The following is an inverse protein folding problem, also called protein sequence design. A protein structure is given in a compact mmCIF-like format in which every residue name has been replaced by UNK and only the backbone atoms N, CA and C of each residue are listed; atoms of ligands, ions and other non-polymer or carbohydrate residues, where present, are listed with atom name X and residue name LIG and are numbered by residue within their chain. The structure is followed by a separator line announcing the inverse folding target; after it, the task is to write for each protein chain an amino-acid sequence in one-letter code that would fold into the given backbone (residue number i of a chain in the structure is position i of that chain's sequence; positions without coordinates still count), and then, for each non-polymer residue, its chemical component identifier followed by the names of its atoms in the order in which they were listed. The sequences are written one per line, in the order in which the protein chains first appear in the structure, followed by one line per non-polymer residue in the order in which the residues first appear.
data_IF_248419388852
#
_entry.id   IF_248419388852
#
_cell.length_a   1.000
_cell.length_b   1.000
_cell.length_c   1.000
_cell.angle_alpha   90.00
_cell.angle_beta   90.00
_cell.angle_gamma   90.00
#
_symmetry.space_group_name_H-M   'P 1'
#
loop_
_entity.id
_entity.type
_entity.pdbx_description
1 polymer ?
#
# COMPACT_ATOMS: atom_id res chain seq x y z
N UNK A 1 -19.15 -5.34 -12.81
CA UNK A 1 -18.87 -5.51 -11.55
C UNK A 1 -18.54 -6.94 -11.41
N UNK A 2 -17.59 -7.61 -11.39
CA UNK A 2 -16.94 -8.27 -11.13
C UNK A 2 -16.73 -8.93 -9.96
N UNK A 3 -15.84 -10.60 -9.74
CA UNK A 3 -15.53 -10.72 -8.31
C UNK A 3 -14.54 -9.90 -7.81
N UNK A 4 -13.79 -9.80 -8.63
CA UNK A 4 -12.40 -9.16 -8.36
C UNK A 4 -12.72 -7.46 -7.75
N UNK A 5 -13.18 -6.91 -8.65
CA UNK A 5 -14.14 -5.40 -8.36
C UNK A 5 -14.87 -5.50 -7.21
N UNK A 6 -16.04 -6.52 -6.69
CA UNK A 6 -16.33 -6.36 -5.48
C UNK A 6 -15.29 -6.67 -4.40
N UNK A 7 -14.43 -7.76 -4.65
CA UNK A 7 -13.50 -7.49 -3.31
C UNK A 7 -12.77 -6.66 -2.77
N UNK A 8 -12.40 -5.76 -3.98
CA UNK A 8 -12.01 -4.54 -3.44
C UNK A 8 -12.76 -3.25 -2.97
N UNK A 9 -13.80 -3.00 -3.59
CA UNK A 9 -14.60 -2.61 -3.24
C UNK A 9 -15.15 -2.94 -1.82
N UNK A 10 -15.71 -3.96 -1.39
CA UNK A 10 -15.77 -4.54 -0.26
C UNK A 10 -14.59 -3.76 0.41
N UNK A 11 -13.35 -4.75 0.30
CA UNK A 11 -12.18 -3.51 1.92
C UNK A 11 -12.11 -2.44 1.17
N UNK A 12 -11.94 -1.98 0.44
CA UNK A 12 -12.44 -0.42 0.79
C UNK A 12 -12.96 0.05 1.49
N UNK A 13 -14.94 -0.14 0.76
CA UNK A 13 -15.81 0.46 2.09
C UNK A 13 -15.54 -0.28 3.53
N UNK A 14 -14.76 -1.27 3.57
CA UNK A 14 -14.98 -1.57 5.07
C UNK A 14 -13.51 -0.81 5.88
N UNK A 15 -12.10 -0.61 4.87
CA UNK A 15 -11.31 -0.02 5.63
C UNK A 15 -12.18 2.00 5.59
N UNK A 16 -13.06 2.22 4.86
CA UNK A 16 -13.63 3.76 5.14
C UNK A 16 -14.31 3.60 6.65
N UNK A 17 -14.88 2.75 6.43
CA UNK A 17 -15.82 2.81 7.95
C UNK A 17 -14.59 2.04 8.76
N UNK A 18 -14.00 1.64 8.89
CA UNK A 18 -13.00 1.11 10.13
C UNK A 18 -11.99 2.67 10.51
N UNK A 19 -11.37 3.26 9.31
CA UNK A 19 -11.06 4.81 9.30
C UNK A 19 -11.55 5.62 10.19
N UNK A 20 -12.33 5.98 9.89
CA UNK A 20 -13.66 6.26 10.23
C UNK A 20 -14.01 6.26 11.44
N UNK A 21 -14.37 5.05 12.31
CA UNK A 21 -14.52 4.87 13.51
C UNK A 21 -13.31 5.10 14.54
N UNK A 22 -11.96 4.91 13.72
CA UNK A 22 -10.37 5.33 14.18
C UNK A 22 -10.70 6.60 14.53
N UNK A 23 -11.03 7.61 13.46
CA UNK A 23 -10.87 8.79 13.50
C UNK A 23 -12.23 9.62 14.36
N UNK A 24 -12.86 8.70 14.65
CA UNK A 24 -14.00 9.88 15.42
C UNK A 24 -13.44 11.21 16.51
N UNK A 25 -12.15 11.05 16.91
CA UNK A 25 -11.68 12.30 17.77
C UNK A 25 -10.94 13.37 17.07
N UNK A 26 -10.87 12.57 16.10
CA UNK A 26 -10.34 13.72 14.91
C UNK A 26 -11.44 15.29 14.55
N UNK A 27 -10.14 16.23 15.16
CA UNK A 27 -11.07 17.36 15.16
C UNK A 27 -11.28 18.13 13.66
N UNK A 28 -10.15 17.63 12.52
CA UNK A 28 -10.29 18.61 11.39
C UNK A 28 -11.27 18.06 10.06
N UNK A 29 -12.25 18.77 10.34
CA UNK A 29 -13.12 18.35 9.16
C UNK A 29 -12.71 18.02 8.08
N UNK A 30 -11.84 19.33 7.23
CA UNK A 30 -11.08 19.01 5.87
C UNK A 30 -10.49 17.68 5.75
N UNK A 31 -9.77 17.31 6.78
CA UNK A 31 -9.29 15.78 6.41
C UNK A 31 -9.94 14.67 6.54
N UNK A 32 -10.99 14.73 7.48
CA UNK A 32 -12.52 13.76 7.15
C UNK A 32 -13.03 13.65 6.15
N UNK A 33 -13.40 14.80 5.37
CA UNK A 33 -14.30 15.07 3.76
C UNK A 33 -13.18 14.31 2.70
N UNK A 34 -11.65 14.94 3.06
CA UNK A 34 -10.75 14.49 2.27
C UNK A 34 -10.67 12.85 1.89
N UNK A 35 -10.56 12.26 3.33
CA UNK A 35 -10.24 11.08 3.75
C UNK A 35 -11.40 10.31 3.16
N UNK A 36 -12.79 10.84 3.30
CA UNK A 36 -14.03 10.37 2.45
C UNK A 36 -13.93 10.41 1.31
N UNK A 37 -13.69 11.03 0.32
CA UNK A 37 -13.71 11.72 -0.79
C UNK A 37 -12.48 10.29 -1.42
N UNK A 38 -11.22 10.27 -0.91
CA UNK A 38 -10.07 9.71 -1.09
C UNK A 38 -11.02 7.96 -1.56
N UNK A 39 -11.34 7.59 -0.26
CA UNK A 39 -11.90 6.08 -0.14
C UNK A 39 -12.95 6.25 -1.03
N UNK A 40 -14.01 7.05 -1.32
CA UNK A 40 -14.99 6.97 -2.29
C UNK A 40 -14.52 6.68 -3.66
N UNK A 41 -13.52 7.65 -3.99
CA UNK A 41 -12.55 7.33 -5.29
C UNK A 41 -12.01 5.90 -5.47
N UNK A 42 -11.38 5.83 -4.44
CA UNK A 42 -10.86 4.17 -4.41
C UNK A 42 -11.61 3.06 -5.06
N UNK A 43 -12.85 3.19 -4.41
CA UNK A 43 -14.54 2.45 -4.71
C UNK A 43 -14.75 2.43 -6.22
N UNK A 44 -14.37 4.26 -6.74
CA UNK A 44 -15.01 4.08 -7.70
C UNK A 44 -13.83 3.96 -8.64
N UNK A 45 -12.55 3.49 -8.50
CA UNK A 45 -11.15 3.29 -9.26
C UNK A 45 -11.58 1.48 -9.39
N UNK A 46 -12.06 0.53 -8.57
CA UNK A 46 -12.47 -0.77 -8.11
C UNK A 46 -14.13 -0.92 -9.49
N UNK A 47 -14.63 0.48 -9.65
CA UNK A 47 -15.88 -0.15 -9.96
C UNK A 47 -15.86 0.45 -11.66
N UNK A 48 -14.78 0.93 -11.94
CA UNK A 48 -14.08 1.79 -13.43
C UNK A 48 -14.48 0.78 -14.44
N UNK A 49 -15.01 0.55 -15.96
CA UNK A 49 -15.74 -0.36 -16.64
C UNK A 49 -14.42 0.05 -18.07
N UNK A 50 -14.42 1.76 -18.05
CA UNK A 50 -13.51 1.99 -19.03
C UNK A 50 -12.10 2.92 -18.63
N UNK A 51 -11.19 3.43 -19.48
CA UNK A 51 -10.08 4.17 -18.87
C UNK A 51 -10.15 5.58 -18.81
N UNK A 52 -10.93 6.12 -18.83
CA UNK A 52 -11.55 7.11 -18.91
C UNK A 52 -12.23 7.52 -17.76
N UNK A 53 -13.59 6.64 -16.92
CA UNK A 53 -14.01 6.95 -15.45
C UNK A 53 -12.81 6.32 -14.45
N UNK A 54 -11.57 5.52 -14.97
CA UNK A 54 -10.76 5.14 -14.39
C UNK A 54 -9.32 5.63 -13.90
N UNK A 55 -9.20 7.08 -14.89
CA UNK A 55 -8.61 8.17 -14.87
C UNK A 55 -8.82 9.00 -14.10
N UNK A 56 -10.72 9.54 -14.28
CA UNK A 56 -11.18 10.46 -13.29
C UNK A 56 -10.83 10.29 -12.10
N UNK A 57 -11.09 9.17 -12.03
CA UNK A 57 -10.99 8.54 -10.02
C UNK A 57 -9.90 8.49 -9.51
N UNK A 58 -8.84 8.21 -10.11
CA UNK A 58 -7.17 8.23 -10.20
C UNK A 58 -7.07 9.48 -9.90
N UNK A 59 -7.47 10.50 -10.32
CA UNK A 59 -7.02 11.95 -9.82
C UNK A 59 -7.58 12.57 -8.84
N UNK A 60 -9.04 12.07 -8.49
CA UNK A 60 -9.73 12.76 -7.52
C UNK A 60 -9.17 11.98 -6.23
N UNK A 61 -8.34 10.88 -6.41
CA UNK A 61 -7.88 9.73 -5.29
C UNK A 61 -6.70 10.38 -5.10
N UNK A 62 -5.95 10.96 -6.05
CA UNK A 62 -4.71 11.62 -5.66
C UNK A 62 -4.53 12.93 -5.10
N UNK A 63 -6.01 13.86 -5.18
CA UNK A 63 -6.21 14.99 -4.94
C UNK A 63 -6.78 14.59 -3.48
N UNK A 64 -7.59 13.63 -3.39
CA UNK A 64 -7.71 13.65 -1.77
C UNK A 64 -7.01 13.05 -0.76
N UNK A 65 -5.90 12.14 -1.38
CA UNK A 65 -4.75 11.89 -0.75
C UNK A 65 -4.08 12.73 -0.11
N UNK A 66 -4.08 13.64 -0.81
CA UNK A 66 -2.90 15.18 -0.76
C UNK A 66 -3.87 16.06 0.17
N UNK A 67 -4.69 16.02 0.04
CA UNK A 67 -5.74 17.44 1.20
C UNK A 67 -5.05 16.53 2.51
N UNK A 68 -5.63 15.39 2.86
CA UNK A 68 -5.36 14.14 3.69
C UNK A 68 -3.69 14.60 4.41
N UNK A 69 -3.00 14.88 3.81
CA UNK A 69 -1.47 14.84 4.02
C UNK A 69 -0.98 16.61 4.45
N UNK A 70 -1.85 17.52 3.65
CA UNK A 70 -1.96 18.96 3.85
C UNK A 70 -2.52 18.96 5.38
N UNK A 71 -3.69 18.23 5.48
CA UNK A 71 -4.06 18.45 6.82
C UNK A 71 -3.65 17.96 8.09
N UNK A 72 -2.53 17.54 8.37
CA UNK A 72 -1.58 17.24 9.39
C UNK A 72 -0.77 18.88 9.80
N UNK A 73 -0.68 19.94 8.95
CA UNK A 73 -1.05 20.93 9.36
C UNK A 73 0.38 21.24 10.32
N UNK A 74 1.53 21.04 9.43
CA UNK A 74 2.86 21.10 9.93
C UNK A 74 3.46 21.40 8.61
N UNK A 75 4.97 22.05 9.15
CA UNK A 75 5.88 21.80 7.61
C UNK A 75 6.14 21.15 6.69
N UNK A 76 6.17 20.27 7.58
CA UNK A 76 7.15 19.27 7.00
C UNK A 76 5.68 18.00 6.12
N UNK A 77 4.55 18.33 6.33
CA UNK A 77 3.51 17.49 6.06
C UNK A 77 3.20 18.21 4.40
N UNK A 78 3.11 19.96 4.95
CA UNK A 78 2.90 20.54 3.47
C UNK A 78 4.16 20.36 2.40
N UNK A 79 5.61 20.35 2.74
CA UNK A 79 6.84 19.89 2.00
C UNK A 79 6.53 18.63 1.44
N UNK A 80 6.13 17.51 2.59
CA UNK A 80 5.89 16.53 2.11
C UNK A 80 4.53 15.72 0.88
N UNK A 81 3.83 16.62 1.27
CA UNK A 81 2.41 17.06 0.59
C UNK A 81 2.44 17.41 -0.81
N UNK A 82 3.52 18.64 -1.05
CA UNK A 82 3.64 19.27 -1.96
C UNK A 82 4.70 18.25 -3.40
N UNK A 83 5.77 17.11 -2.51
CA UNK A 83 6.33 16.26 -3.18
C UNK A 83 5.12 14.99 -3.71
N UNK A 84 4.64 14.35 -2.93
CA UNK A 84 3.60 13.65 -3.34
C UNK A 84 2.66 13.91 -4.26
N UNK A 85 2.14 14.95 -3.84
CA UNK A 85 1.13 15.61 -4.75
C UNK A 85 1.87 15.70 -6.80
N UNK A 86 3.27 16.29 -6.49
CA UNK A 86 3.82 16.80 -7.92
C UNK A 86 3.98 14.95 -8.82
N UNK A 87 4.84 13.72 -7.74
CA UNK A 87 5.01 12.64 -8.41
C UNK A 87 3.45 11.89 -8.55
N UNK A 88 2.35 11.71 -7.99
CA UNK A 88 0.87 11.63 -8.71
C UNK A 88 0.52 12.00 -9.89
N UNK A 89 1.10 13.64 -9.68
CA UNK A 89 0.60 14.16 -11.56
C UNK A 89 1.30 13.90 -11.81
N UNK A 90 2.94 13.53 -11.64
CA UNK A 90 3.56 13.14 -13.03
C UNK A 90 3.16 11.27 -13.56
N UNK A 91 2.63 10.89 -12.56
CA UNK A 91 2.36 9.72 -12.78
C UNK A 91 0.61 9.83 -13.65
N UNK A 92 -0.14 10.48 -12.96
CA UNK A 92 -1.20 10.69 -13.81
C UNK A 92 -1.28 10.86 -15.42
N UNK A 93 -0.05 12.01 -15.78
CA UNK A 93 -0.12 12.77 -16.91
C UNK A 93 0.64 11.14 -17.59
N UNK A 94 1.39 10.47 -17.20
CA UNK A 94 1.93 9.77 -17.84
C UNK A 94 0.99 8.58 -18.52
N UNK A 95 -0.14 8.16 -17.40
CA UNK A 95 -1.16 7.43 -17.83
C UNK A 95 -2.43 7.82 -18.28
N UNK A 96 -2.83 8.90 -18.30
CA UNK A 96 -3.51 10.36 -19.48
C UNK A 96 -3.68 10.29 -20.52
N UNK A 97 -1.58 10.36 -20.88
CA UNK A 97 -1.41 10.09 -22.08
C UNK A 97 -0.93 8.89 -22.87
N UNK A 98 -1.18 7.58 -22.25
CA UNK A 98 -1.15 6.49 -22.31
C UNK A 98 -2.80 5.94 -23.01
N UNK A 99 -3.40 6.66 -22.37
CA UNK A 99 -5.02 6.19 -22.36
C UNK A 99 -5.32 7.15 -23.95
N UNK A 100 -4.37 8.42 -23.95
CA UNK A 100 -5.20 9.37 -25.42
C UNK A 100 -4.37 7.97 -26.13
N UNK A 101 -3.25 7.91 -26.48
CA UNK A 101 -2.50 6.78 -27.52
C UNK A 101 -3.64 6.33 -27.87
N UNK A 102 -3.66 5.34 -26.69
CA UNK A 102 -5.02 3.95 -26.75
C UNK A 102 -6.09 4.17 -27.69
N UNK A 103 -6.95 5.27 -26.83
CA UNK A 103 -7.83 5.35 -27.64
C UNK A 103 -7.66 5.62 -28.90
N UNK A 104 -6.56 6.80 -29.15
CA UNK A 104 -6.27 6.98 -30.54
C UNK A 104 -6.12 5.72 -31.82
N UNK A 105 -5.13 5.03 -31.62
CA UNK A 105 -5.03 3.88 -31.53
C UNK A 105 -6.04 3.02 -32.08
N UNK A 106 -6.93 2.64 -30.99
CA UNK A 106 -7.71 1.51 -30.98
C UNK A 106 -9.30 1.91 -31.05
N UNK A 107 -9.51 3.13 -31.25
CA UNK A 107 -11.00 3.79 -31.00
C UNK A 107 -11.93 2.93 -29.86
N UNK A 108 -11.09 2.63 -28.82
CA UNK A 108 -11.94 1.82 -27.85
C UNK A 108 -11.70 2.74 -26.63
N UNK A 109 -12.43 2.37 -25.66
CA UNK A 109 -11.78 3.18 -23.62
C UNK A 109 -12.16 2.02 -23.24
N UNK A 110 -12.75 0.87 -23.47
CA UNK A 110 -12.97 -0.03 -22.51
C UNK A 110 -12.16 -0.38 -21.73
N UNK A 111 -11.87 -0.91 -20.41
CA UNK A 111 -10.12 -1.01 -19.31
C UNK A 111 -10.30 -2.86 -19.40
N UNK A 112 -9.97 -3.47 -20.21
CA UNK A 112 -9.46 -4.96 -19.97
C UNK A 112 -7.81 -5.16 -19.79
N UNK A 113 -7.85 -6.52 -20.02
CA UNK A 113 -5.91 -7.11 -19.79
C UNK A 113 -5.35 -6.50 -21.24
N UNK A 114 -4.04 -5.89 -20.67
CA UNK A 114 -3.56 -5.13 -21.81
C UNK A 114 -2.31 -5.69 -21.61
N UNK A 115 -1.43 -5.82 -22.75
CA UNK A 115 0.00 -5.99 -22.80
C UNK A 115 0.88 -5.06 -23.17
N UNK A 116 2.06 -4.57 -21.90
CA UNK A 116 2.57 -3.90 -22.20
C UNK A 116 3.71 -3.34 -23.85
N UNK A 117 3.33 -3.52 -24.91
CA UNK A 117 3.93 -3.87 -26.23
C UNK A 117 3.85 -2.54 -27.03
N UNK A 118 2.81 -1.36 -26.61
CA UNK A 118 3.09 0.04 -27.57
C UNK A 118 3.32 0.31 -26.91
N UNK A 119 3.73 2.11 -26.54
CA UNK A 119 3.66 3.39 -26.35
C UNK A 119 2.78 3.45 -25.40
N UNK A 120 1.36 3.19 -26.05
CA UNK A 120 0.04 3.70 -25.13
C UNK A 120 0.35 2.93 -23.92
N UNK A 121 -0.01 1.40 -23.85
CA UNK A 121 -0.04 0.59 -22.68
C UNK A 121 1.31 0.55 -21.86
N UNK A 122 2.50 1.29 -22.32
CA UNK A 122 3.65 0.93 -21.80
C UNK A 122 3.38 2.43 -20.77
N UNK A 123 2.93 3.79 -21.25
CA UNK A 123 2.86 4.78 -20.24
C UNK A 123 2.00 4.95 -19.35
N UNK A 124 0.40 3.65 -19.91
CA UNK A 124 -0.43 3.52 -18.94
C UNK A 124 0.38 2.65 -17.84
N UNK A 125 0.79 1.37 -18.17
CA UNK A 125 1.97 0.93 -16.91
C UNK A 125 2.89 1.61 -15.85
N UNK A 126 3.52 2.70 -17.09
CA UNK A 126 3.99 3.42 -16.05
C UNK A 126 3.43 4.47 -15.02
N UNK A 127 2.56 4.69 -15.46
CA UNK A 127 1.61 5.73 -14.68
C UNK A 127 1.04 4.73 -13.71
N UNK A 128 0.38 3.48 -13.79
CA UNK A 128 0.09 2.67 -12.33
C UNK A 128 1.00 2.31 -11.56
N UNK A 129 2.89 2.02 -12.09
CA UNK A 129 3.72 2.05 -11.45
C UNK A 129 3.88 3.08 -10.45
N UNK A 130 4.02 4.18 -10.77
CA UNK A 130 4.09 5.23 -9.83
C UNK A 130 2.89 5.06 -8.93
N UNK A 131 2.10 5.24 -8.91
CA UNK A 131 0.90 5.05 -7.46
C UNK A 131 1.41 3.29 -6.79
N UNK A 132 1.62 2.55 -7.38
CA UNK A 132 2.42 1.42 -6.74
C UNK A 132 3.84 1.34 -5.73
N UNK A 133 3.78 2.74 -6.28
CA UNK A 133 5.35 2.47 -5.40
C UNK A 133 6.30 2.03 -5.85
N UNK A 134 6.13 1.69 -7.14
CA UNK A 134 7.61 0.99 -8.10
C UNK A 134 8.31 2.25 -8.29
N UNK A 135 10.23 1.60 -7.91
CA UNK A 135 11.10 1.83 -8.68
C UNK A 135 11.01 2.83 -10.02
N UNK A 136 11.66 4.13 -10.57
CA UNK A 136 12.84 4.83 -9.27
C UNK A 136 11.43 5.81 -8.26
N UNK A 137 10.42 5.81 -8.40
CA UNK A 137 9.48 6.65 -7.06
C UNK A 137 8.86 6.23 -5.95
N UNK A 138 9.75 5.06 -5.85
CA UNK A 138 9.33 4.10 -4.02
C UNK A 138 9.60 5.14 -3.19
N UNK A 139 10.28 5.68 -2.89
CA UNK A 139 10.83 6.95 -1.83
C UNK A 139 9.25 7.80 -1.61
N UNK A 140 8.37 8.14 -2.12
CA UNK A 140 7.63 9.02 -2.18
C UNK A 140 6.66 8.81 -0.84
N UNK A 141 6.11 6.92 -0.51
CA UNK A 141 5.70 6.53 0.29
C UNK A 141 6.38 6.92 1.39
N UNK A 142 7.53 6.35 1.68
CA UNK A 142 8.53 6.90 3.26
C UNK A 142 8.60 8.13 3.73
N UNK A 143 8.56 9.15 2.60
CA UNK A 143 8.81 10.79 2.84
C UNK A 143 7.01 11.19 3.35
N UNK A 144 6.05 10.72 2.59
CA UNK A 144 4.89 11.32 2.56
C UNK A 144 3.63 10.76 3.42
N UNK A 145 3.82 9.42 4.12
CA UNK A 145 2.64 9.00 4.93
C UNK A 145 3.26 9.16 6.63
N UNK A 146 4.55 9.02 6.89
CA UNK A 146 4.61 9.56 8.19
C UNK A 146 4.30 10.72 8.34
N UNK A 147 4.34 11.68 7.96
CA UNK A 147 4.27 13.31 7.72
C UNK A 147 2.76 13.45 7.93
N UNK A 148 1.88 12.17 7.80
CA UNK A 148 0.61 12.92 7.81
C UNK A 148 -0.01 12.82 9.20
N UNK A 149 -1.49 13.58 9.78
CA UNK A 149 -1.70 12.91 11.07
C UNK A 149 -1.84 11.44 11.45
N UNK A 150 -2.56 11.36 12.96
CA UNK A 150 -2.20 10.08 13.53
C UNK A 150 -3.28 8.97 12.83
N UNK A 151 -4.58 9.86 12.56
CA UNK A 151 -5.83 9.03 11.50
C UNK A 151 -5.65 9.48 9.73
N UNK A 152 -5.00 10.49 9.73
CA UNK A 152 -4.64 10.27 8.03
C UNK A 152 -3.70 9.31 7.32
N UNK A 153 -3.17 8.84 8.54
CA UNK A 153 -1.99 7.48 8.08
C UNK A 153 -2.44 6.38 7.75
N UNK A 154 -3.71 6.37 8.29
CA UNK A 154 -4.35 4.95 8.18
C UNK A 154 -5.03 4.81 7.13
N UNK A 155 -6.08 5.89 6.80
CA UNK A 155 -6.61 6.23 5.26
C UNK A 155 -5.27 5.79 3.99
N UNK A 156 -4.24 6.98 4.17
CA UNK A 156 -3.32 6.77 3.12
C UNK A 156 -2.75 5.22 2.85
N UNK A 157 -2.81 4.47 3.74
CA UNK A 157 -2.12 3.19 3.49
C UNK A 157 -2.92 2.20 2.94
N UNK A 158 -3.77 2.77 3.10
CA UNK A 158 -5.05 1.75 2.31
C UNK A 158 -6.01 1.58 0.81
N UNK A 159 -5.62 2.61 0.19
CA UNK A 159 -6.09 3.06 -1.00
C UNK A 159 -5.21 3.25 -2.07
N UNK A 160 -4.79 4.38 -1.94
CA UNK A 160 -3.56 4.60 -3.62
C UNK A 160 -3.00 3.32 -4.14
N UNK A 161 -1.93 2.69 -3.08
CA UNK A 161 -1.02 1.66 -3.69
C UNK A 161 -1.72 0.19 -3.98
N UNK A 162 -3.21 0.17 -3.56
CA UNK A 162 -3.83 -0.82 -3.84
C UNK A 162 -4.79 -0.96 -4.61
N UNK A 163 -5.46 0.54 -5.05
CA UNK A 163 -5.93 0.76 -6.45
C UNK A 163 -5.02 0.61 -7.80
N UNK A 164 -3.54 0.81 -7.23
CA UNK A 164 -2.58 0.50 -8.24
C UNK A 164 -2.69 -0.75 -8.42
N UNK A 165 -2.36 -1.67 -6.93
CA UNK A 165 -1.93 -3.49 -7.44
C UNK A 165 -3.76 -3.78 -8.12
N UNK A 166 -5.01 -3.27 -7.83
CA UNK A 166 -5.96 -3.74 -8.31
C UNK A 166 -5.91 -3.58 -10.23
N UNK A 167 -5.64 -2.30 -10.12
CA UNK A 167 -5.42 -2.15 -12.11
C UNK A 167 -4.43 -2.69 -12.12
N UNK A 168 -3.38 -3.13 -11.69
CA UNK A 168 -2.24 -3.89 -12.69
C UNK A 168 -3.00 -5.60 -12.31
N UNK A 169 -3.55 -6.40 -11.32
CA UNK A 169 -4.31 -7.30 -11.54
C UNK A 169 -5.10 -7.39 -13.10
N UNK A 170 -6.12 -6.23 -13.32
CA UNK A 170 -7.03 -6.02 -14.14
C UNK A 170 -6.45 -5.94 -15.49
N UNK A 171 -5.51 -4.89 -15.88
CA UNK A 171 -4.93 -4.29 -16.80
C UNK A 171 -3.34 -5.10 -17.03
N UNK A 172 -2.62 -6.34 -16.05
CA UNK A 172 -1.43 -6.51 -16.66
C UNK A 172 -1.21 -7.93 -16.01
N UNK A 173 -2.20 -8.61 -16.31
CA UNK A 173 -1.34 -9.81 -15.92
C UNK A 173 -0.90 -10.55 -16.69
N UNK A 174 0.42 -11.35 -15.79
CA UNK A 174 1.34 -11.98 -16.12
C UNK A 174 2.31 -10.99 -17.09
N UNK A 175 2.33 -9.85 -16.81
CA UNK A 175 3.70 -8.88 -17.66
C UNK A 175 4.59 -9.26 -16.75
N UNK A 176 5.89 -10.17 -17.22
CA UNK A 176 6.95 -10.31 -16.69
C UNK A 176 8.01 -9.69 -16.58
N UNK A 177 7.73 -8.56 -16.39
CA UNK A 177 8.98 -6.57 -16.39
C UNK A 177 8.55 -7.01 -14.89
N UNK A 178 7.00 -7.23 -14.16
CA UNK A 178 6.57 -6.77 -13.02
C UNK A 178 7.25 -7.64 -11.74
N UNK A 179 7.64 -8.59 -12.41
CA UNK A 179 8.55 -10.11 -11.62
C UNK A 179 9.43 -8.81 -10.69
N UNK A 180 10.77 -8.79 -11.82
CA UNK A 180 11.68 -8.02 -11.22
C UNK A 180 11.65 -6.56 -10.41
N UNK A 181 10.45 -5.85 -11.09
CA UNK A 181 10.07 -4.45 -10.10
C UNK A 181 9.54 -5.19 -9.05
N UNK A 182 8.39 -6.09 -8.47
CA UNK A 182 8.30 -6.47 -7.77
C UNK A 182 9.64 -7.10 -6.24
N UNK A 183 10.08 -7.70 -6.85
CA UNK A 183 11.67 -7.89 -6.18
C UNK A 183 12.13 -7.49 -5.64
N UNK A 184 12.50 -6.45 -6.90
CA UNK A 184 13.18 -4.71 -6.30
C UNK A 184 12.31 -3.98 -4.94
N UNK A 185 10.90 -3.76 -5.01
CA UNK A 185 10.53 -3.48 -4.22
C UNK A 185 10.65 -3.67 -2.93
N UNK A 186 10.44 -5.26 -3.25
CA UNK A 186 10.55 -5.99 -2.07
C UNK A 186 11.73 -5.79 -0.77
N UNK A 187 12.90 -6.08 -1.41
CA UNK A 187 14.28 -5.56 -1.07
C UNK A 187 14.51 -4.65 -0.32
N UNK A 188 14.26 -3.28 -1.69
CA UNK A 188 13.69 -2.01 -1.16
C UNK A 188 13.59 -1.40 0.06
N UNK A 189 12.31 -1.69 -0.04
CA UNK A 189 11.24 -1.68 1.44
C UNK A 189 11.63 -2.12 2.76
N UNK A 190 12.61 -3.76 2.83
CA UNK A 190 12.92 -3.86 4.05
C UNK A 190 14.48 -3.86 4.59
N UNK A 191 15.12 -3.22 3.37
CA UNK A 191 16.42 -2.69 3.77
C UNK A 191 15.95 -1.06 4.34
N UNK A 192 15.15 -0.47 3.70
CA UNK A 192 14.53 0.87 4.19
C UNK A 192 14.24 1.02 5.79
N UNK A 193 13.55 0.05 5.52
CA UNK A 193 12.52 -0.75 7.10
C UNK A 193 13.42 -0.43 8.48
N UNK A 194 14.88 -1.21 7.81
CA UNK A 194 15.76 -2.06 8.85
C UNK A 194 16.49 -0.62 9.23
N UNK A 195 16.47 -0.22 8.19
CA UNK A 195 17.73 1.27 8.99
C UNK A 195 16.82 2.56 9.29
N UNK A 196 15.69 2.18 9.08
CA UNK A 196 15.16 3.38 9.76
C UNK A 196 14.30 3.37 11.75
N UNK A 197 14.66 4.37 12.36
CA UNK A 197 14.34 4.85 13.45
C UNK A 197 12.90 5.61 13.67
N UNK A 198 11.74 6.01 12.51
CA UNK A 198 10.64 5.97 13.17
C UNK A 198 9.61 5.12 12.80
N UNK A 199 8.65 4.73 13.78
CA UNK A 199 8.29 3.57 13.69
C UNK A 199 7.05 3.96 12.85
N UNK A 200 6.53 4.95 11.83
CA UNK A 200 5.72 5.42 11.35
C UNK A 200 6.27 4.94 9.95
N UNK A 201 7.77 5.54 9.49
CA UNK A 201 8.21 5.70 8.67
C UNK A 201 8.79 3.68 8.06
N UNK A 202 9.30 3.02 9.19
CA UNK A 202 9.21 1.49 9.11
C UNK A 202 8.11 0.77 8.75
N UNK A 203 6.80 1.37 8.99
CA UNK A 203 5.66 0.64 8.75
C UNK A 203 5.10 1.12 7.08
N UNK A 204 5.73 2.39 6.48
CA UNK A 204 5.60 2.92 5.44
C UNK A 204 6.12 2.29 4.57
N UNK A 205 7.82 1.76 4.33
CA UNK A 205 8.55 0.82 3.64
C UNK A 205 8.09 -0.21 3.59
N UNK A 206 7.97 -0.77 4.22
CA UNK A 206 7.27 -1.87 4.85
C UNK A 206 5.41 -1.94 4.09
N UNK A 207 5.11 -0.79 3.41
CA UNK A 207 3.82 -0.99 2.40
C UNK A 207 4.56 -1.35 1.00
N UNK A 208 5.78 -0.78 1.24
CA UNK A 208 6.28 -1.01 -0.75
C UNK A 208 6.98 -3.02 -0.25
N UNK A 209 7.47 -2.98 0.60
CA UNK A 209 7.80 -4.58 0.49
C UNK A 209 6.77 -5.02 0.55
N UNK A 210 5.28 -5.21 1.09
CA UNK A 210 4.60 -6.36 0.83
C UNK A 210 3.70 -5.71 -0.61
N UNK A 211 3.49 -4.28 -1.11
CA UNK A 211 3.29 -4.51 -2.60
C UNK A 211 3.90 -5.20 -3.52
N UNK A 212 5.06 -4.95 -3.28
CA UNK A 212 6.37 -5.91 -4.24
C UNK A 212 5.73 -7.42 -4.02
N UNK A 213 5.56 -8.24 -3.13
CA UNK A 213 5.08 -9.11 -3.20
C UNK A 213 3.57 -9.05 -4.17
N UNK A 214 2.65 -8.51 -3.97
CA UNK A 214 1.39 -8.58 -5.11
C UNK A 214 1.66 -8.28 -6.22
N UNK A 215 3.31 -7.04 -6.87
CA UNK A 215 3.52 -6.90 -7.52
C UNK A 215 4.22 -8.25 -8.63
N UNK A 216 5.11 -9.19 -7.80
CA UNK A 216 5.68 -10.41 -8.10
C UNK A 216 4.68 -11.32 -8.49
N UNK A 217 3.67 -11.55 -7.89
CA UNK A 217 2.57 -12.41 -7.93
C UNK A 217 1.67 -11.60 -9.62
N UNK A 218 1.43 -10.76 -9.71
CA UNK A 218 0.58 -10.17 -10.93
C UNK A 218 1.89 -10.53 -12.44
N UNK A 219 2.86 -10.50 -11.65
CA UNK A 219 3.95 -10.75 -12.84
C UNK A 219 4.35 -12.00 -13.47
N UNK A 220 4.08 -12.93 -12.15
CA UNK A 220 4.01 -14.16 -12.28
C UNK A 220 3.07 -14.46 -13.19
N UNK A 221 1.54 -14.53 -13.17
CA UNK A 221 0.27 -14.40 -13.91
C UNK A 221 -0.34 -15.50 -13.75
N UNK A 222 -0.08 -16.95 -13.08
CA UNK A 222 -1.16 -17.58 -12.90
C UNK A 222 -2.50 -17.30 -12.13
N UNK A 223 -3.01 -17.97 -12.23
CA UNK A 223 -4.19 -18.07 -11.55
C UNK A 223 -3.92 -18.18 -10.44
N UNK A 224 -3.28 -18.97 -9.55
CA UNK A 224 -2.83 -19.05 -8.15
C UNK A 224 -2.23 -17.82 -7.80
N UNK A 225 -1.21 -17.35 -8.66
CA UNK A 225 -0.19 -15.55 -8.56
C UNK A 225 -1.27 -14.90 -8.19
N UNK A 226 -2.40 -14.49 -9.16
CA UNK A 226 -3.32 -13.55 -9.11
C UNK A 226 -4.39 -13.44 -8.01
N UNK A 227 -4.60 -14.49 -7.87
CA UNK A 227 -5.73 -15.07 -6.65
C UNK A 227 -4.69 -14.72 -5.22
N UNK A 228 -3.38 -15.17 -5.02
CA UNK A 228 -2.81 -14.92 -4.47
C UNK A 228 -2.27 -13.57 -4.12
N UNK A 229 -2.09 -12.66 -4.85
CA UNK A 229 -1.49 -11.36 -5.06
C UNK A 229 -2.93 -10.02 -4.56
N UNK A 230 -4.95 -10.44 -5.19
CA UNK A 230 -5.64 -10.31 -4.42
C UNK A 230 -6.04 -10.40 -3.17
N UNK A 231 -5.93 -11.76 -2.22
CA UNK A 231 -6.15 -11.90 -1.24
C UNK A 231 -4.80 -11.34 -0.38
N UNK A 232 -3.73 -11.32 -0.72
CA UNK A 232 -2.66 -10.25 -0.46
C UNK A 232 -3.37 -8.70 -0.13
N UNK A 233 -3.40 -8.52 -1.05
CA UNK A 233 -3.85 -6.97 -0.83
C UNK A 233 -4.74 -6.72 -0.26
N UNK A 234 -6.56 -7.90 -0.28
CA UNK A 234 -6.63 -7.81 0.95
C UNK A 234 -6.63 -7.79 2.33
N UNK A 235 -5.81 -8.63 2.79
CA UNK A 235 -5.27 -9.17 4.04
C UNK A 235 -4.62 -7.85 4.09
N UNK A 236 -3.64 -7.33 3.51
CA UNK A 236 -2.71 -6.22 3.63
C UNK A 236 -3.06 -5.01 4.58
N UNK A 237 -3.99 -4.49 3.48
CA UNK A 237 -5.16 -3.46 4.34
C UNK A 237 -5.83 -3.86 5.35
N UNK A 238 -6.19 -4.57 6.42
CA UNK A 238 -6.67 -4.98 7.13
C UNK A 238 -5.45 -5.04 8.22
N UNK A 239 -4.51 -5.96 8.15
CA UNK A 239 -3.57 -5.62 9.26
C UNK A 239 -2.30 -4.49 9.28
N UNK A 240 -2.07 -3.83 8.33
CA UNK A 240 -1.39 -2.59 8.21
C UNK A 240 -2.07 -1.47 9.02
N UNK A 241 -3.62 -1.46 8.43
CA UNK A 241 -4.23 -1.11 9.21
C UNK A 241 -4.33 -1.02 10.54
N UNK A 242 -3.88 -1.85 10.97
CA UNK A 242 -4.36 -2.24 12.36
C UNK A 242 -2.40 -2.02 13.31
N UNK A 243 -1.94 -2.25 12.14
CA UNK A 243 -0.29 -1.59 12.78
C UNK A 243 -0.35 0.27 12.90
N UNK A 244 -0.89 0.48 11.43
CA UNK A 244 -0.90 2.26 11.61
C UNK A 244 -1.91 2.56 12.51
N UNK A 245 -2.80 1.87 12.81
CA UNK A 245 -3.75 2.75 13.84
C UNK A 245 -3.09 2.32 15.42
N UNK A 246 -2.45 1.51 15.94
CA UNK A 246 -1.65 1.22 16.71
C UNK A 246 -0.41 2.63 17.07
N UNK A 247 0.47 2.84 15.98
CA UNK A 247 1.44 3.70 16.21
C UNK A 247 0.88 4.94 16.15
N UNK A 248 -0.48 5.33 15.18
CA UNK A 248 -1.24 6.69 15.32
C UNK A 248 -1.35 6.66 16.72
N UNK A 249 -2.19 5.91 17.65
CA UNK A 249 -2.41 5.70 19.10
C UNK A 249 -1.27 6.20 20.05
N UNK A 250 -0.07 5.48 19.48
CA UNK A 250 1.03 5.69 20.09
C UNK A 250 1.35 7.67 19.94
N UNK A 251 1.35 7.77 18.92
CA UNK A 251 1.78 9.42 18.85
C UNK A 251 0.99 10.04 19.27
N UNK A 252 -0.66 9.80 19.18
CA UNK A 252 -1.67 10.62 19.95
C UNK A 252 -1.31 10.34 21.32
N UNK A 253 -0.97 9.56 21.67
CA UNK A 253 -0.85 9.67 23.94
C UNK A 253 0.64 9.90 23.70
N UNK A 254 1.74 9.83 23.39
CA UNK A 254 2.93 9.86 23.58
C UNK A 254 3.82 11.51 22.88
N UNK A 255 2.79 11.62 21.75
CA UNK A 255 3.52 12.64 21.14
C UNK A 255 4.87 12.48 20.21
N UNK A 256 5.28 11.35 20.68
CA UNK A 256 6.74 10.76 20.32
C UNK A 256 6.62 9.49 19.18
N UNK A 257 7.26 9.58 18.45
CA UNK A 257 7.53 8.32 16.81
C UNK A 257 8.54 7.35 17.06
N UNK A 258 9.96 8.04 17.38
CA UNK A 258 11.44 7.19 17.15
C UNK A 258 11.62 5.96 18.11
N UNK A 259 11.82 5.15 17.98
CA UNK A 259 11.91 3.82 18.32
C UNK A 259 12.51 4.12 19.32
N UNK A 260 13.76 5.34 19.48
CA UNK A 260 14.77 5.04 20.80
C UNK A 260 14.11 5.95 21.37
N UNK A 261 12.95 6.79 21.60
CA UNK A 261 12.52 7.56 22.46
C UNK A 261 11.02 6.98 23.20
N UNK A 262 10.65 5.46 22.76
CA UNK A 262 9.75 4.57 23.18
C UNK A 262 9.81 3.46 24.07
N UNK A 263 9.04 3.02 24.68
CA UNK A 263 9.12 1.62 25.42
C UNK A 263 8.06 1.81 26.47
N UNK A 264 8.09 0.25 27.16
CA UNK A 264 7.39 0.13 28.45
C UNK A 264 5.99 0.39 28.48
N UNK A 265 5.32 1.14 27.03
CA UNK A 265 3.96 1.27 26.95
C UNK A 265 2.99 -0.40 27.01
N UNK A 266 3.17 -1.36 26.97
CA UNK A 266 2.50 -2.50 27.29
C UNK A 266 1.70 -2.66 28.64
N UNK A 267 2.09 -1.92 29.54
CA UNK A 267 1.60 -1.79 31.08
C UNK A 267 0.40 -0.45 30.55
N UNK A 268 0.82 0.43 29.59
CA UNK A 268 0.35 1.74 29.87
C UNK A 268 -0.84 1.55 28.68
N UNK A 269 -0.40 0.99 27.74
CA UNK A 269 -1.39 0.97 26.31
C UNK A 269 -1.54 -0.40 25.93
N UNK A 270 -2.14 -1.44 26.97
CA UNK A 270 -2.11 -2.78 26.65
C UNK A 270 -2.88 -3.57 25.71
N UNK A 271 -4.07 -2.67 25.30
CA UNK A 271 -5.02 -3.00 24.28
C UNK A 271 -4.29 -2.76 22.51
N UNK A 272 -3.99 -1.65 23.26
CA UNK A 272 -2.78 -0.91 21.96
C UNK A 272 -1.38 -1.91 21.56
N UNK A 273 -0.76 -2.58 22.19
CA UNK A 273 0.27 -3.53 22.14
C UNK A 273 -0.28 -5.02 21.97
N UNK A 274 -0.92 -5.31 22.06
CA UNK A 274 -2.21 -6.36 21.84
C UNK A 274 -2.05 -6.49 20.55
N UNK A 275 -3.46 -5.52 19.92
CA UNK A 275 -3.62 -5.28 18.65
C UNK A 275 -2.26 -5.18 17.39
N UNK A 276 -1.50 -4.16 17.97
CA UNK A 276 0.23 -3.90 17.51
C UNK A 276 0.96 -5.52 17.00
N UNK A 277 0.99 -5.90 18.23
CA UNK A 277 1.15 -7.43 17.88
C UNK A 277 1.10 -8.07 16.97
N UNK A 278 -0.31 -8.12 16.87
CA UNK A 278 -1.54 -9.47 16.06
C UNK A 278 -1.20 -8.61 14.69
N UNK A 279 -0.72 -7.47 14.49
CA UNK A 279 -0.80 -6.59 13.27
C UNK A 279 0.12 -7.32 12.69
N UNK A 280 1.14 -7.07 13.53
CA UNK A 280 2.99 -7.48 13.85
C UNK A 280 3.09 -8.89 13.05
N UNK A 281 2.21 -9.70 13.99
CA UNK A 281 2.41 -11.59 13.33
C UNK A 281 1.88 -11.48 12.09
N UNK A 282 0.71 -10.84 11.83
CA UNK A 282 0.38 -11.01 10.58
C UNK A 282 0.95 -10.58 9.36
N UNK A 283 1.54 -9.67 9.47
CA UNK A 283 2.64 -8.84 8.22
C UNK A 283 3.42 -9.87 7.65
N UNK A 284 4.29 -10.36 9.07
CA UNK A 284 5.52 -11.42 9.28
C UNK A 284 5.05 -12.76 8.92
N UNK A 285 3.71 -13.48 8.00
CA UNK A 285 2.98 -14.26 7.41
C UNK A 285 3.38 -15.26 9.01
N UNK A 286 3.11 -15.00 9.91
CA UNK A 286 3.22 -15.84 10.99
C UNK A 286 2.39 -17.19 10.87
N UNK A 287 2.24 -18.39 10.94
CA UNK A 287 1.29 -19.54 10.66
C UNK A 287 -0.03 -19.44 11.45
N UNK A 288 -1.07 -19.48 10.58
CA UNK A 288 -2.73 -18.99 11.18
C UNK A 288 -2.98 -17.70 11.22
N UNK A 289 -2.22 -16.42 9.99
CA UNK A 289 -2.71 -15.60 9.95
C UNK A 289 -3.00 -15.33 8.20
N UNK A 290 -3.66 -14.22 8.28
CA UNK A 290 -4.21 -14.28 7.05
C UNK A 290 -2.60 -13.76 5.97
N UNK A 291 -1.58 -12.87 6.84
CA UNK A 291 -0.87 -12.66 5.81
C UNK A 291 0.32 -13.93 5.15
N UNK A 292 0.11 -15.02 6.28
CA UNK A 292 0.62 -16.29 6.00
C UNK A 292 -0.02 -17.06 4.33
N UNK A 293 -1.39 -17.08 4.76
CA UNK A 293 -1.81 -17.88 3.46
C UNK A 293 -1.77 -16.84 1.84
N UNK A 294 -1.72 -15.78 2.02
CA UNK A 294 -1.61 -15.01 1.08
C UNK A 294 -0.41 -14.78 0.38
N UNK A 295 0.48 -15.38 1.01
CA UNK A 295 2.44 -14.88 0.53
C UNK A 295 2.33 -16.46 0.40
N UNK A 296 2.09 -17.72 0.88
CA UNK A 296 2.10 -18.80 0.90
C UNK A 296 1.76 -19.38 -0.89
N UNK A 297 0.28 -18.45 -1.05
CA UNK A 297 0.54 -18.76 -2.65
C UNK A 297 0.53 -18.56 -3.59
N UNK A 298 1.39 -17.05 -3.34
CA UNK A 298 2.39 -16.12 -4.40
C UNK A 298 3.60 -17.14 -4.34
N UNK A 299 4.28 -18.16 -3.36
CA UNK A 299 5.72 -18.36 -2.99
C UNK A 299 5.43 -19.83 -3.76
N UNK A 300 4.25 -20.46 -3.67
CA UNK A 300 3.94 -21.87 -4.33
C UNK A 300 3.57 -21.41 -5.52
N UNK A 301 2.86 -20.27 -6.36
CA UNK A 301 3.16 -19.93 -7.76
C UNK A 301 4.18 -20.01 -8.21
N UNK A 302 4.96 -19.24 -7.46
CA UNK A 302 6.75 -19.10 -8.23
C UNK A 302 6.87 -20.68 -8.09
N UNK A 303 6.81 -21.41 -7.41
CA UNK A 303 7.60 -22.77 -7.28
C UNK A 303 7.09 -23.92 -8.66
N UNK A 304 5.31 -23.96 -8.71
CA UNK A 304 5.04 -24.12 -9.54
C UNK A 304 5.12 -24.17 -11.10
N UNK A 305 5.60 -22.81 -11.47
CA UNK A 305 6.33 -22.24 -12.39
C UNK A 305 7.93 -22.48 -12.74
N UNK A 306 8.33 -23.35 -11.68
CA UNK A 306 9.23 -23.53 -11.47
C UNK A 306 10.47 -22.28 -11.90
N UNK A 307 10.42 -21.31 -10.95
CA UNK A 307 10.70 -20.15 -10.69
C UNK A 307 11.94 -20.06 -9.52
N UNK A 308 12.78 -21.24 -9.48
CA UNK A 308 13.77 -21.20 -8.01
C UNK A 308 14.02 -20.44 -7.69
N UNK A 309 14.85 -19.33 -8.34
CA UNK A 309 15.61 -18.38 -7.80
C UNK A 309 14.43 -16.91 -7.02
N UNK A 310 13.36 -17.11 -7.66
CA UNK A 310 12.30 -16.11 -7.46
C UNK A 310 11.69 -16.58 -5.72
N UNK A 311 11.13 -18.03 -6.41
CA UNK A 311 10.60 -18.54 -4.92
C UNK A 311 11.97 -18.46 -3.58
N UNK A 312 13.17 -18.31 -3.69
CA UNK A 312 14.12 -18.36 -3.10
C UNK A 312 14.28 -16.80 -2.44
N UNK A 313 14.10 -16.26 -3.56
CA UNK A 313 13.80 -14.51 -3.14
C UNK A 313 12.61 -14.25 -2.30
N UNK A 314 11.97 -14.88 -2.46
CA UNK A 314 10.16 -14.68 -1.49
C UNK A 314 10.36 -15.41 -0.61
N UNK A 315 10.56 -16.30 -0.79
CA UNK A 315 10.71 -16.98 0.81
C UNK A 315 11.81 -16.10 2.00
N UNK A 316 13.07 -16.18 1.52
CA UNK A 316 14.24 -15.24 2.24
C UNK A 316 13.51 -13.61 2.81
N UNK A 317 12.71 -12.92 1.49
CA UNK A 317 11.86 -11.58 2.11
C UNK A 317 11.02 -11.99 3.26
N UNK A 318 10.05 -12.99 2.47
CA UNK A 318 9.08 -13.28 4.05
C UNK A 318 9.65 -13.44 5.57
N UNK A 319 10.78 -14.10 5.81
CA UNK A 319 11.83 -14.06 7.16
C UNK A 319 12.42 -12.70 7.16
N UNK A 320 12.68 -11.89 6.29
CA UNK A 320 13.58 -10.79 6.46
C UNK A 320 12.13 -9.88 6.97
N UNK A 321 10.80 -9.90 6.43
CA UNK A 321 9.43 -8.89 6.93
C UNK A 321 9.63 -9.12 8.57
N UNK A 322 9.79 -10.46 9.54
CA UNK A 322 9.79 -10.69 10.70
C UNK A 322 10.42 -10.22 11.37
N UNK A 323 11.45 -9.35 10.95
CA UNK A 323 12.98 -8.41 11.78
C UNK A 323 12.22 -7.32 11.65
N UNK A 324 12.41 -6.42 10.82
CA UNK A 324 11.56 -5.28 10.93
C UNK A 324 10.21 -5.17 11.07
N UNK A 325 9.05 -5.78 10.95
CA UNK A 325 7.39 -5.31 11.52
C UNK A 325 7.16 -6.22 12.46
N UNK A 326 7.45 -7.44 12.56
CA UNK A 326 7.36 -8.42 13.25
C UNK A 326 8.02 -8.46 14.64
N UNK A 327 9.69 -7.84 14.88
CA UNK A 327 9.99 -8.14 15.97
C UNK A 327 10.56 -5.99 16.20
N UNK A 328 10.98 -5.57 15.39
CA UNK A 328 11.95 -4.74 15.35
C UNK A 328 10.75 -3.60 15.75
N UNK A 329 9.21 -3.63 15.31
CA UNK A 329 8.54 -2.43 15.44
C UNK A 329 7.89 -2.63 17.02
N UNK A 330 7.11 -4.31 17.29
CA UNK A 330 6.64 -4.36 18.53
C UNK A 330 7.38 -4.04 19.74
N UNK A 331 8.92 -4.38 19.77
CA UNK A 331 10.02 -4.37 20.45
C UNK A 331 10.16 -3.11 21.24
N UNK A 332 10.72 -2.64 20.08
CA UNK A 332 10.87 -0.82 20.32
C UNK A 332 9.89 0.03 20.88
N UNK A 333 8.46 -0.11 20.24
CA UNK A 333 8.00 1.02 20.47
C UNK A 333 7.03 0.40 21.97
N UNK A 334 6.76 -0.89 22.45
CA UNK A 334 5.94 -1.15 23.45
C UNK A 334 6.91 -2.29 24.42
N UNK A 335 7.57 -2.64 23.93
CA UNK A 335 8.25 -3.93 25.56
C UNK A 335 9.79 -3.54 25.86
N UNK A 336 10.81 -2.75 24.79
CA UNK A 336 11.73 -2.25 25.27
C UNK A 336 11.89 -1.55 26.89
N UNK A 337 13.20 -1.52 27.79
CA UNK A 337 12.64 -0.24 28.52
C UNK A 337 12.32 0.68 28.01
N UNK A 338 11.75 1.78 29.34
CA UNK A 338 11.44 3.08 29.09
C UNK A 338 12.35 3.61 28.54
N UNK A 339 12.79 4.93 28.39
CA UNK A 339 13.81 5.77 28.03
C UNK A 339 13.48 6.66 28.95
#
# INVERSE_FOLDING_TARGET
VDALSRLFAIIFSLMAFAGGLFALNQKRTLELVAAFTYAGSAVGVAFAGDLITLFVFWEIMALGSTIVLLSADTPQASKAAMRYFVVHMFGGALMLTGIFLFVFDTGGVAFSAMKPDTAATALILAGVLVNAAAPPFSSWLGDAYPEASWSGTVFLSAFTTKAAVYVLIRGFPGTEILIFVGVFMIFYGITMALLENDMRRILAYSIVNQVGFMVTGIGIGTEMALNGAAAHAFAHIIYKALLLMSAGSVLYMTGKRKCTDLGGLFQSMPLTTLCGTIGALAISAFPWTSGFVSKSMINQAAANEHLALLWFCLMAASADVFLHAGIKFPWFVFFQKDS
#
